data_IF_735755685778
#
_entry.id   IF_735755685778
#
_cell.length_a   1.000
_cell.length_b   1.000
_cell.length_c   1.000
_cell.angle_alpha   90.00
_cell.angle_beta   90.00
_cell.angle_gamma   90.00
#
_symmetry.space_group_name_H-M   'P 1'
#
loop_
_entity.id
_entity.type
_entity.pdbx_description
1 polymer ?
#
# COMPACT_ATOMS: atom_id res chain seq x y z
N UNK A 1 -13.67 10.27 -11.40
CA UNK A 1 -13.30 8.81 -10.45
C UNK A 1 -14.13 7.59 -11.19
N UNK A 2 -13.57 6.68 -10.98
CA UNK A 2 -14.34 5.50 -11.44
C UNK A 2 -15.45 4.87 -10.92
N UNK A 3 -17.05 4.58 -11.16
CA UNK A 3 -17.36 3.87 -10.43
C UNK A 3 -17.37 3.22 -9.46
N UNK A 4 -16.27 2.01 -9.98
CA UNK A 4 -15.70 1.34 -8.99
C UNK A 4 -15.73 1.51 -7.72
N UNK A 5 -14.44 2.49 -7.66
CA UNK A 5 -13.58 3.50 -6.69
C UNK A 5 -14.57 3.68 -5.69
N UNK A 6 -16.27 4.43 -6.29
CA UNK A 6 -16.96 5.31 -5.33
C UNK A 6 -17.75 3.94 -4.48
N UNK A 7 -17.68 2.56 -5.18
CA UNK A 7 -18.58 1.36 -4.13
C UNK A 7 -17.52 0.78 -3.76
N UNK A 8 -16.14 0.89 -3.83
CA UNK A 8 -14.98 0.50 -2.86
C UNK A 8 -14.99 1.08 -1.71
N UNK A 9 -15.15 2.78 -1.71
CA UNK A 9 -14.57 3.71 -0.93
C UNK A 9 -16.11 3.61 0.07
N UNK A 10 -17.55 3.15 -0.31
CA UNK A 10 -18.77 2.91 0.28
C UNK A 10 -18.58 1.64 1.34
N UNK A 11 -17.40 0.73 0.21
CA UNK A 11 -17.68 -0.75 1.41
C UNK A 11 -16.57 -0.52 2.67
N UNK A 12 -15.43 0.22 2.43
CA UNK A 12 -14.19 0.22 3.06
C UNK A 12 -14.90 1.53 4.13
N UNK A 13 -15.99 2.23 3.61
CA UNK A 13 -16.19 3.44 4.86
C UNK A 13 -17.24 2.35 6.14
N UNK A 14 -17.98 1.42 5.50
CA UNK A 14 -19.06 0.69 6.16
C UNK A 14 -18.55 0.02 6.99
N UNK A 15 -17.29 -1.23 6.40
CA UNK A 15 -16.38 -1.72 7.41
C UNK A 15 -14.97 -1.72 7.84
N UNK A 16 -14.45 -0.33 7.53
CA UNK A 16 -13.73 -0.23 8.09
C UNK A 16 -11.76 -1.00 7.41
N UNK A 17 -11.96 -2.25 7.98
CA UNK A 17 -10.71 -3.47 7.26
C UNK A 17 -11.59 -4.47 6.54
N UNK A 18 -11.13 -4.13 5.59
CA UNK A 18 -11.78 -5.53 4.33
C UNK A 18 -10.77 -6.40 3.93
N UNK A 19 -11.15 -7.61 3.41
CA UNK A 19 -10.64 -8.71 2.51
C UNK A 19 -11.03 -8.72 1.34
N UNK A 20 -9.77 -8.77 0.64
CA UNK A 20 -10.06 -8.82 -1.23
C UNK A 20 -11.02 -9.50 -1.66
N UNK A 21 -10.87 -10.89 -1.20
CA UNK A 21 -12.03 -11.45 -1.63
C UNK A 21 -13.88 -11.10 -1.44
N UNK A 22 -13.70 -10.69 0.05
CA UNK A 22 -15.45 -10.11 0.47
C UNK A 22 -15.25 -8.69 -0.15
N UNK A 23 -14.66 -7.87 -0.93
CA UNK A 23 -14.87 -6.84 -1.33
C UNK A 23 -15.23 -7.36 -3.08
N UNK A 24 -14.47 -8.27 -3.91
CA UNK A 24 -15.38 -8.65 -4.80
C UNK A 24 -16.98 -9.49 -4.61
N UNK A 25 -17.31 -10.28 -3.95
CA UNK A 25 -18.37 -10.82 -3.41
C UNK A 25 -19.17 -9.85 -3.16
N UNK A 26 -18.71 -8.24 -2.41
CA UNK A 26 -19.74 -7.22 -2.47
C UNK A 26 -20.31 -6.58 -3.53
N UNK A 27 -18.86 -6.37 -4.55
CA UNK A 27 -19.27 -6.01 -5.81
C UNK A 27 -20.45 -6.74 -6.64
N UNK A 28 -20.13 -7.83 -6.45
CA UNK A 28 -21.08 -8.88 -7.37
C UNK A 28 -22.45 -8.51 -6.80
N UNK A 29 -22.77 -8.52 -5.51
CA UNK A 29 -23.94 -8.12 -5.13
C UNK A 29 -24.50 -6.82 -5.43
N UNK A 30 -23.59 -5.90 -5.80
CA UNK A 30 -24.19 -5.11 -6.57
C UNK A 30 -24.69 -5.14 -8.28
N UNK A 31 -23.74 -6.04 -8.45
CA UNK A 31 -23.69 -6.16 -10.04
C UNK A 31 -24.21 -7.81 -10.49
N UNK A 32 -25.46 -8.01 -10.18
CA UNK A 32 -25.70 -9.24 -10.03
C UNK A 32 -26.08 -9.92 -11.35
N UNK A 33 -26.08 -9.10 -12.59
CA UNK A 33 -27.12 -9.74 -13.64
C UNK A 33 -25.63 -9.21 -14.94
N UNK A 34 -24.50 -9.56 -14.67
CA UNK A 34 -23.51 -9.71 -15.57
C UNK A 34 -22.17 -10.21 -15.58
N UNK A 35 -21.67 -11.88 -15.51
CA UNK A 35 -20.58 -12.41 -15.84
C UNK A 35 -19.38 -11.41 -16.56
N UNK A 36 -19.66 -10.37 -17.53
CA UNK A 36 -18.55 -9.76 -18.16
C UNK A 36 -17.94 -8.59 -16.55
N UNK A 37 -19.36 -7.93 -15.83
CA UNK A 37 -19.00 -7.23 -14.83
C UNK A 37 -18.08 -7.99 -13.88
N UNK A 38 -18.49 -9.03 -13.47
CA UNK A 38 -18.04 -9.58 -12.22
C UNK A 38 -16.45 -9.44 -12.81
N UNK A 39 -15.50 -10.22 -14.07
CA UNK A 39 -14.22 -9.68 -14.91
C UNK A 39 -13.85 -8.96 -14.23
N UNK A 40 -14.66 -7.38 -15.14
CA UNK A 40 -13.87 -6.03 -14.59
C UNK A 40 -13.80 -6.05 -13.34
N UNK A 41 -14.73 -6.60 -12.43
CA UNK A 41 -14.62 -5.56 -10.61
C UNK A 41 -13.50 -6.41 -10.80
N UNK A 42 -13.10 -7.86 -10.79
CA UNK A 42 -12.24 -8.57 -10.92
C UNK A 42 -10.70 -7.94 -10.76
N UNK A 43 -10.70 -7.38 -12.08
CA UNK A 43 -9.36 -6.85 -12.57
C UNK A 43 -9.74 -5.13 -11.48
N UNK A 44 -10.44 -4.35 -12.05
CA UNK A 44 -10.68 -3.05 -11.11
C UNK A 44 -10.14 -3.46 -9.69
N UNK A 45 -10.44 -4.33 -8.75
CA UNK A 45 -10.44 -4.37 -7.16
C UNK A 45 -9.02 -4.96 -7.63
N UNK A 46 -8.38 -5.53 -8.12
CA UNK A 46 -6.98 -5.65 -8.10
C UNK A 46 -5.98 -4.71 -8.56
N UNK A 47 -6.07 -4.00 -9.58
CA UNK A 47 -5.64 -2.60 -9.54
C UNK A 47 -5.71 -1.16 -8.39
N UNK A 48 -6.91 -0.92 -8.32
CA UNK A 48 -7.60 0.01 -7.62
C UNK A 48 -7.25 -0.17 -5.65
N UNK A 49 -7.25 -1.82 -5.55
CA UNK A 49 -7.19 -1.81 -4.21
C UNK A 49 -5.48 -1.42 -3.77
N UNK A 50 -4.81 -1.28 -4.58
CA UNK A 50 -3.40 -0.57 -4.63
C UNK A 50 -3.68 0.98 -4.23
N UNK A 51 -4.66 1.70 -4.67
CA UNK A 51 -4.41 3.27 -4.66
C UNK A 51 -5.28 3.55 -2.69
N UNK A 52 -5.69 2.21 -1.93
CA UNK A 52 -5.85 2.01 -0.99
C UNK A 52 -5.05 1.75 0.13
N UNK A 53 -4.69 2.10 1.64
CA UNK A 53 -3.95 0.87 2.46
C UNK A 53 -4.32 0.16 2.34
N UNK A 54 -2.99 -0.93 2.20
CA UNK A 54 -2.69 -1.98 1.69
C UNK A 54 -2.15 -2.38 3.35
N UNK A 55 -2.99 -3.29 4.74
CA UNK A 55 -2.52 -3.57 5.92
C UNK A 55 -2.19 -4.87 6.07
N UNK A 56 -2.10 -6.04 5.07
CA UNK A 56 -1.22 -7.03 4.81
C UNK A 56 -1.39 -8.19 3.61
N UNK A 57 -1.21 -9.10 3.06
CA UNK A 57 -1.73 -9.84 1.83
C UNK A 57 -2.77 -9.57 1.00
N UNK A 58 -4.06 -9.80 1.82
CA UNK A 58 -5.51 -9.86 1.19
C UNK A 58 -6.23 -8.27 2.63
N UNK A 59 -6.37 -7.66 2.99
CA UNK A 59 -6.84 -6.95 3.78
C UNK A 59 -6.43 -5.12 3.87
N UNK A 60 -7.20 -4.48 3.04
CA UNK A 60 -7.74 -3.07 3.10
C UNK A 60 -8.18 -2.41 4.02
N UNK A 61 -7.74 -0.95 3.98
CA UNK A 61 -8.40 0.29 4.87
C UNK A 61 -8.58 1.29 4.12
N UNK A 62 -9.26 2.12 4.17
CA UNK A 62 -8.89 3.76 4.14
C UNK A 62 -8.05 4.58 4.20
N UNK A 63 -6.91 5.24 3.63
CA UNK A 63 -6.10 5.97 3.80
C UNK A 63 -6.60 6.90 5.16
N UNK A 64 -5.40 6.90 6.13
CA UNK A 64 -5.57 7.96 7.12
C UNK A 64 -5.30 9.53 6.82
N UNK A 65 -5.97 9.79 7.16
CA UNK A 65 -6.50 11.37 6.57
C UNK A 65 -5.34 11.95 6.64
N UNK A 66 -4.43 13.15 5.77
CA UNK A 66 -3.14 13.88 5.71
C UNK A 66 -2.75 14.54 7.37
N UNK A 67 -3.84 14.83 7.61
CA UNK A 67 -4.19 15.66 9.26
C UNK A 67 -3.26 14.85 10.07
N UNK A 68 -3.20 13.31 10.03
CA UNK A 68 -3.12 12.45 11.00
C UNK A 68 -1.96 11.88 10.57
N UNK A 69 -1.08 12.57 9.70
CA UNK A 69 0.12 11.66 9.15
C UNK A 69 0.97 12.77 9.05
N UNK A 70 1.86 13.49 10.19
CA UNK A 70 2.60 14.86 10.58
C UNK A 70 3.95 14.69 9.86
N UNK A 71 4.54 15.72 9.58
CA UNK A 71 5.81 15.60 9.13
C UNK A 71 7.04 14.76 10.22
N UNK A 72 6.81 14.89 11.31
CA UNK A 72 7.02 14.11 12.35
C UNK A 72 7.12 12.64 12.24
N UNK A 73 6.14 12.46 11.95
CA UNK A 73 5.92 10.84 11.86
C UNK A 73 6.57 10.24 10.49
N UNK A 74 6.30 10.70 9.26
CA UNK A 74 7.06 10.75 8.15
C UNK A 74 8.81 11.11 8.58
N UNK A 75 9.16 11.87 9.35
CA UNK A 75 10.87 12.32 9.74
C UNK A 75 11.17 10.62 10.26
N UNK A 76 10.26 10.66 11.13
CA UNK A 76 10.77 9.00 12.05
C UNK A 76 10.67 7.53 11.23
N UNK A 77 9.92 7.63 10.09
CA UNK A 77 9.93 6.05 9.33
C UNK A 77 10.91 6.61 8.31
N UNK A 78 10.99 7.47 7.91
CA UNK A 78 12.43 7.90 7.19
C UNK A 78 13.72 7.67 7.54
N UNK A 79 13.68 8.03 9.08
CA UNK A 79 15.04 7.76 9.94
C UNK A 79 15.51 6.39 9.78
N UNK A 80 14.56 5.83 10.26
CA UNK A 80 14.58 4.30 10.26
C UNK A 80 14.70 3.34 8.87
N UNK A 81 13.94 3.82 7.84
CA UNK A 81 14.11 3.59 6.72
C UNK A 81 15.87 3.66 6.14
N UNK A 82 16.40 5.17 6.76
CA UNK A 82 17.69 5.07 6.08
C UNK A 82 19.17 4.84 6.81
N UNK A 83 18.88 3.75 7.95
CA UNK A 83 19.27 3.59 9.15
C UNK A 83 19.00 2.22 8.68
N UNK A 84 18.79 1.42 7.22
CA UNK A 84 18.69 -0.08 7.03
C UNK A 84 19.98 0.01 6.12
N UNK A 85 20.61 -1.16 6.22
CA UNK A 85 22.01 -1.84 5.12
C UNK A 85 21.33 -2.49 4.11
N UNK A 86 21.70 -1.88 3.24
CA UNK A 86 21.39 -2.58 1.85
C UNK A 86 22.58 -3.11 1.15
N UNK A 87 22.55 -4.29 0.09
CA UNK A 87 23.42 -4.16 -0.82
C UNK A 87 23.69 -3.31 -1.67
N UNK A 88 22.70 -2.98 -2.46
CA UNK A 88 22.52 -1.55 -2.96
C UNK A 88 22.13 -0.14 -2.62
N UNK A 89 23.27 0.47 -3.09
CA UNK A 89 23.14 1.76 -2.90
C UNK A 89 21.90 2.47 -3.44
N UNK A 90 21.14 3.23 -2.73
CA UNK A 90 19.72 3.47 -2.94
C UNK A 90 18.52 2.84 -2.92
N UNK A 91 18.63 2.42 -3.16
CA UNK A 91 17.73 0.63 -2.94
C UNK A 91 17.55 -0.37 -1.90
N UNK A 92 16.09 -0.27 -1.26
CA UNK A 92 15.70 -1.20 0.08
C UNK A 92 14.71 -2.29 -0.66
N UNK A 93 15.50 -3.39 -0.89
CA UNK A 93 14.63 -4.71 -0.90
C UNK A 93 13.33 -4.88 0.27
N UNK A 94 12.55 -4.41 0.10
CA UNK A 94 11.88 -4.59 1.46
C UNK A 94 11.80 -5.85 1.91
N UNK A 95 11.92 -7.15 1.21
CA UNK A 95 11.97 -8.29 1.78
C UNK A 95 13.12 -9.32 2.36
N UNK A 96 13.84 -8.08 2.25
CA UNK A 96 15.37 -8.48 3.05
C UNK A 96 15.52 -7.43 4.25
N UNK A 97 14.22 -6.43 4.74
CA UNK A 97 13.80 -5.98 6.45
C UNK A 97 14.12 -7.38 6.96
N UNK A 98 14.85 -7.08 8.44
CA UNK A 98 14.76 -8.01 9.09
C UNK A 98 13.32 -7.34 10.01
N UNK A 99 12.49 -8.23 10.63
CA UNK A 99 11.46 -8.09 11.12
C UNK A 99 11.64 -7.51 12.53
N UNK A 100 12.81 -7.45 13.06
CA UNK A 100 13.15 -6.84 14.16
C UNK A 100 12.83 -4.93 13.87
N UNK A 101 13.42 -4.96 12.45
CA UNK A 101 13.04 -3.43 11.91
C UNK A 101 11.95 -2.68 12.20
N UNK A 102 10.80 -3.50 12.06
CA UNK A 102 9.65 -3.35 12.20
C UNK A 102 9.13 -2.71 13.26
N UNK A 103 9.52 -3.35 14.39
CA UNK A 103 9.11 -2.82 15.66
C UNK A 103 9.67 -1.00 15.90
N UNK A 104 10.89 -0.67 15.37
CA UNK A 104 11.46 0.62 15.04
C UNK A 104 10.60 1.92 14.57
N UNK A 105 9.38 1.27 14.25
CA UNK A 105 8.52 2.13 13.24
C UNK A 105 7.21 2.84 14.55
N UNK A 106 6.98 4.07 14.30
CA UNK A 106 6.01 4.70 15.42
C UNK A 106 4.80 3.78 15.07
N UNK A 107 4.01 3.70 16.58
CA UNK A 107 3.00 3.28 16.60
C UNK A 107 1.76 3.57 15.80
N UNK A 108 1.18 3.15 14.82
CA UNK A 108 -0.02 4.51 14.05
C UNK A 108 -1.60 3.55 14.30
N UNK A 109 -1.66 2.72 14.99
CA UNK A 109 -3.07 1.86 15.12
C UNK A 109 -2.60 0.02 13.82
N UNK A 110 -2.23 0.22 13.59
CA UNK A 110 -1.80 -0.77 12.70
C UNK A 110 -0.43 -1.38 12.79
N UNK A 111 0.05 -3.24 12.14
CA UNK A 111 0.79 -4.08 12.33
C UNK A 111 1.59 -3.11 10.87
N UNK A 112 2.78 -3.15 11.09
CA UNK A 112 4.29 -3.06 10.16
C UNK A 112 4.65 -4.14 9.74
N UNK A 113 4.68 -4.07 8.44
CA UNK A 113 5.06 -5.04 7.24
C UNK A 113 5.18 -5.05 6.25
N UNK A 114 5.49 -6.02 5.27
CA UNK A 114 6.24 -5.37 4.01
C UNK A 114 5.19 -4.84 3.01
N UNK A 115 3.85 -5.07 3.80
CA UNK A 115 2.63 -5.00 2.91
C UNK A 115 2.44 -3.03 3.32
N UNK A 116 2.25 -2.93 4.45
CA UNK A 116 1.62 -1.73 5.38
C UNK A 116 2.96 -0.87 5.13
N UNK A 117 4.17 -1.11 5.07
CA UNK A 117 5.28 0.08 4.98
C UNK A 117 5.16 0.20 3.96
N UNK A 118 5.20 -0.72 2.79
CA UNK A 118 5.07 -0.12 1.29
C UNK A 118 3.73 0.72 1.17
N UNK A 119 2.44 0.55 1.52
CA UNK A 119 1.50 1.47 0.82
C UNK A 119 1.68 2.66 1.93
N UNK A 120 2.49 2.93 3.58
CA UNK A 120 2.83 4.04 3.52
C UNK A 120 3.74 4.63 3.08
N UNK A 121 5.06 4.48 2.34
CA UNK A 121 5.61 4.79 1.59
C UNK A 121 5.35 5.12 0.39
N UNK A 122 3.97 4.64 -0.41
CA UNK A 122 3.87 5.00 -1.59
C UNK A 122 2.83 6.12 -1.58
N UNK A 123 2.08 6.27 -0.26
CA UNK A 123 0.96 7.18 0.09
C UNK A 123 1.54 8.51 0.28
N UNK A 124 2.38 8.35 1.75
CA UNK A 124 2.83 9.53 2.27
C UNK A 124 4.66 10.34 2.03
N UNK A 125 5.36 9.03 1.71
CA UNK A 125 6.47 9.30 1.37
C UNK A 125 6.88 9.32 0.15
N UNK A 126 6.12 10.14 -1.15
CA UNK A 126 6.60 9.65 -2.38
C UNK A 126 7.94 10.55 -2.78
N UNK A 127 7.77 11.47 -1.75
CA UNK A 127 8.92 12.36 -1.82
C UNK A 127 10.41 12.14 -1.48
N UNK A 128 10.59 11.02 -0.87
CA UNK A 128 11.89 10.12 -0.62
C UNK A 128 12.29 8.51 -1.11
N UNK A 129 11.02 8.51 -1.49
CA UNK A 129 11.30 7.14 -2.13
C UNK A 129 10.37 6.94 -3.00
N UNK A 130 10.70 6.09 -4.30
CA UNK A 130 9.67 5.35 -5.45
C UNK A 130 9.57 4.03 -5.00
N UNK A 131 8.36 3.16 -5.29
CA UNK A 131 8.01 2.40 -4.68
C UNK A 131 7.68 1.35 -6.13
N UNK A 132 8.32 0.43 -6.40
CA UNK A 132 8.37 -0.74 -7.40
C UNK A 132 7.89 -1.52 -6.87
N UNK A 133 6.86 -2.78 -7.96
CA UNK A 133 6.75 -3.96 -7.43
C UNK A 133 6.63 -5.12 -8.42
N UNK A 134 7.20 -6.01 -8.13
CA UNK A 134 7.80 -7.11 -9.19
C UNK A 134 6.60 -7.40 -9.88
N UNK A 135 6.83 -7.25 -11.48
CA UNK A 135 5.30 -7.84 -12.27
C UNK A 135 4.85 -9.16 -11.99
N UNK A 136 5.93 -9.70 -11.94
CA UNK A 136 5.17 -11.26 -11.54
C UNK A 136 4.49 -11.65 -10.12
N UNK A 137 5.00 -11.02 -9.33
CA UNK A 137 4.70 -11.01 -7.82
C UNK A 137 4.71 -9.98 -7.20
N UNK A 138 3.20 -9.33 -6.91
CA UNK A 138 2.31 -8.61 -6.11
C UNK A 138 3.10 -8.37 -4.57
N UNK A 139 3.43 -9.25 -4.13
CA UNK A 139 3.95 -9.06 -2.71
C UNK A 139 5.82 -8.87 -2.78
N UNK A 140 6.61 -8.64 -3.58
CA UNK A 140 8.09 -7.99 -3.38
C UNK A 140 7.86 -6.88 -3.87
N UNK A 141 8.51 -5.61 -3.34
CA UNK A 141 8.54 -4.59 -3.00
C UNK A 141 9.72 -4.17 -3.38
N UNK A 142 10.23 -2.84 -3.63
CA UNK A 142 11.48 -1.92 -3.63
C UNK A 142 11.05 -0.70 -3.59
N UNK A 143 12.26 -0.25 -2.42
CA UNK A 143 11.75 1.18 -2.68
C UNK A 143 13.69 1.61 -3.13
N UNK A 144 13.15 2.76 -3.78
CA UNK A 144 14.14 3.30 -4.60
C UNK A 144 14.10 5.38 -4.30
N UNK A 145 15.54 5.21 -3.58
CA UNK A 145 15.46 6.91 -3.40
C UNK A 145 15.21 7.42 -4.20
N UNK A 146 14.54 8.44 -4.00
CA UNK A 146 14.13 9.56 -5.24
C UNK A 146 14.52 10.32 -5.64
N UNK A 147 15.93 10.92 -4.58
CA UNK A 147 16.78 11.62 -5.77
C UNK A 147 18.05 11.18 -6.30
N UNK A 148 18.18 9.70 -6.04
CA UNK A 148 18.79 9.13 -6.94
C UNK A 148 18.45 8.55 -8.20
N UNK A 149 16.97 7.88 -8.07
CA UNK A 149 16.22 7.80 -9.38
C UNK A 149 15.87 8.83 -10.49
N UNK A 150 15.67 10.46 -9.63
CA UNK A 150 15.71 11.38 -10.54
C UNK A 150 16.83 11.56 -11.54
N UNK A 151 17.98 11.16 -10.61
CA UNK A 151 19.74 11.40 -11.34
C UNK A 151 19.51 10.65 -12.50
N UNK A 152 19.05 9.46 -12.35
CA UNK A 152 19.04 8.50 -13.54
C UNK A 152 18.50 8.64 -14.90
N UNK A 153 17.83 9.74 -14.91
CA UNK A 153 17.40 10.09 -15.81
C UNK A 153 17.82 11.43 -16.39
#
# INVERSE_FOLDING_TARGET
MNPYEVIIEDILAKHSIVNSFDIKKWLWQYHQDNDSILERVGRATSLKLNSFFRLDHCHYTMLPDDDQITQEIKCSVVNVLSAIKQPYDGCIIVELIPDITYTKFPNLGFAWNKFSLTSFVTHYLSEYYKTFVKASNFSKFVLYDAKKYESLN
#
